data_IF_452041829160
#
_entry.id   IF_452041829160
#
_cell.length_a   1.000
_cell.length_b   1.000
_cell.length_c   1.000
_cell.angle_alpha   90.00
_cell.angle_beta   90.00
_cell.angle_gamma   90.00
#
_symmetry.space_group_name_H-M   'P 1'
#
loop_
_entity.id
_entity.type
_entity.pdbx_description
1 polymer ?
#
# COMPACT_ATOMS: atom_id res chain seq x y z
N UNK A 1 -3.74 -4.67 -11.72
CA UNK A 1 -2.13 -4.55 -11.65
C UNK A 1 -2.16 -3.63 -12.60
N UNK A 2 -2.59 -3.50 -13.50
CA UNK A 2 -2.08 -2.38 -15.16
C UNK A 2 -1.90 -0.81 -14.48
N UNK A 3 -3.61 -0.77 -14.10
CA UNK A 3 -3.27 0.43 -13.03
C UNK A 3 -2.68 1.07 -12.14
N UNK A 4 -2.20 0.06 -11.13
CA UNK A 4 -0.97 0.61 -10.66
C UNK A 4 0.16 0.60 -11.35
N UNK A 5 0.26 -0.03 -12.25
CA UNK A 5 1.80 0.47 -12.86
C UNK A 5 1.70 1.83 -13.01
N UNK A 6 0.80 2.61 -13.51
CA UNK A 6 0.86 3.80 -13.90
C UNK A 6 0.90 4.97 -12.61
N UNK A 7 1.23 4.18 -11.57
CA UNK A 7 1.42 4.70 -10.00
C UNK A 7 2.73 5.00 -10.01
N UNK A 8 3.39 6.58 -9.15
CA UNK A 8 5.37 6.91 -8.87
C UNK A 8 5.93 5.28 -8.15
N UNK A 9 4.65 4.59 -7.28
CA UNK A 9 4.99 3.59 -6.63
C UNK A 9 5.44 2.46 -7.44
N UNK A 10 5.23 2.72 -8.44
CA UNK A 10 6.08 1.73 -9.51
C UNK A 10 6.80 1.32 -9.97
N UNK A 11 7.64 0.13 -9.61
CA UNK A 11 9.28 -0.40 -10.24
C UNK A 11 9.02 -0.71 -11.68
N UNK A 12 9.65 0.18 -12.28
CA UNK A 12 9.51 -0.36 -13.91
C UNK A 12 10.94 -1.48 -14.62
N UNK A 13 11.24 -1.77 -13.09
CA UNK A 13 12.18 -3.16 -13.15
C UNK A 13 11.80 -4.65 -12.36
N UNK A 14 10.46 -4.37 -12.20
CA UNK A 14 9.98 -5.37 -11.42
C UNK A 14 9.44 -6.61 -12.80
N UNK A 15 9.32 -7.67 -11.56
CA UNK A 15 9.24 -8.99 -12.85
C UNK A 15 8.10 -8.83 -13.66
N UNK A 16 7.09 -8.09 -13.29
CA UNK A 16 5.90 -7.66 -13.71
C UNK A 16 5.98 -7.10 -15.12
N UNK A 17 6.77 -6.28 -15.50
CA UNK A 17 7.05 -6.31 -16.60
C UNK A 17 7.87 -6.69 -18.00
N UNK A 18 7.79 -8.18 -17.74
CA UNK A 18 8.43 -9.16 -18.66
C UNK A 18 6.96 -9.07 -19.63
N UNK A 19 7.66 -9.12 -20.97
CA UNK A 19 6.60 -8.98 -22.09
C UNK A 19 5.72 -10.09 -22.10
N UNK A 20 6.33 -10.99 -21.53
CA UNK A 20 5.42 -12.27 -21.35
C UNK A 20 4.13 -12.50 -20.76
N UNK A 21 3.76 -11.52 -19.97
CA UNK A 21 3.23 -11.22 -18.49
C UNK A 21 2.14 -10.00 -18.56
N UNK A 22 2.54 -9.35 -19.70
CA UNK A 22 1.67 -8.14 -20.44
C UNK A 22 0.27 -8.97 -21.48
N UNK A 23 -0.76 -8.80 -21.03
CA UNK A 23 -1.97 -9.28 -21.61
C UNK A 23 -2.52 -8.57 -22.78
N UNK A 24 -3.03 -8.92 -24.20
CA UNK A 24 -2.97 -8.43 -24.97
C UNK A 24 -4.63 -8.42 -24.67
N UNK A 25 -5.48 -6.98 -24.98
CA UNK A 25 -6.98 -6.81 -24.37
C UNK A 25 -8.21 -7.43 -25.18
N UNK A 26 -7.77 -8.11 -26.13
CA UNK A 26 -8.89 -8.36 -27.40
C UNK A 26 -8.51 -10.33 -27.26
N UNK A 27 -8.98 -10.64 -26.11
CA UNK A 27 -8.87 -11.98 -25.37
C UNK A 27 -10.04 -12.57 -25.08
N UNK A 28 -10.84 -13.46 -25.10
CA UNK A 28 -12.14 -13.88 -24.27
C UNK A 28 -11.98 -14.13 -22.99
N UNK A 29 -13.03 -13.65 -22.23
CA UNK A 29 -12.65 -13.85 -20.62
C UNK A 29 -12.36 -14.99 -20.03
N UNK A 30 -12.50 -15.95 -20.53
CA UNK A 30 -12.32 -17.64 -20.21
C UNK A 30 -10.54 -17.70 -20.21
N UNK A 31 -10.37 -17.18 -21.52
CA UNK A 31 -8.62 -17.14 -21.73
C UNK A 31 -7.76 -16.27 -21.07
N UNK A 32 -8.55 -15.03 -20.44
CA UNK A 32 -7.92 -14.18 -19.59
C UNK A 32 -7.64 -14.31 -17.91
N UNK A 33 -8.48 -15.48 -17.72
CA UNK A 33 -8.70 -16.12 -15.93
C UNK A 33 -7.37 -16.86 -16.15
N UNK A 34 -7.70 -17.52 -17.52
CA UNK A 34 -6.31 -19.05 -17.03
C UNK A 34 -4.81 -18.20 -17.21
N UNK A 35 -4.63 -17.11 -18.26
CA UNK A 35 -3.44 -15.91 -18.45
C UNK A 35 -3.16 -15.60 -16.86
N UNK A 36 -4.20 -14.82 -16.27
CA UNK A 36 -3.62 -14.34 -15.20
C UNK A 36 -3.12 -15.28 -13.96
N UNK A 37 -4.03 -16.56 -13.67
CA UNK A 37 -3.50 -17.99 -13.04
C UNK A 37 -2.35 -17.85 -13.30
N UNK A 38 -2.16 -18.53 -14.73
CA UNK A 38 -0.80 -18.95 -15.27
C UNK A 38 0.38 -17.77 -15.01
N UNK A 39 -0.05 -16.90 -15.14
CA UNK A 39 1.00 -15.46 -14.57
C UNK A 39 0.98 -15.52 -13.17
N UNK A 40 0.45 -15.53 -12.37
CA UNK A 40 0.41 -15.38 -10.93
C UNK A 40 1.22 -16.73 -10.19
N UNK A 41 1.22 -18.19 -11.49
CA UNK A 41 2.10 -18.98 -10.52
C UNK A 41 3.78 -18.75 -11.49
N UNK A 42 3.98 -18.14 -12.30
CA UNK A 42 5.29 -17.88 -13.27
C UNK A 42 5.73 -16.84 -12.03
N UNK A 43 4.80 -15.83 -12.11
CA UNK A 43 5.51 -14.24 -11.06
C UNK A 43 5.94 -15.34 -9.74
N UNK A 44 4.96 -15.96 -9.42
CA UNK A 44 5.66 -16.95 -8.27
C UNK A 44 6.95 -17.86 -8.12
N UNK A 45 7.36 -18.01 -9.43
CA UNK A 45 9.27 -18.68 -9.49
C UNK A 45 10.09 -17.52 -9.79
N UNK A 46 10.16 -16.57 -10.20
CA UNK A 46 10.68 -15.84 -10.81
C UNK A 46 11.55 -14.78 -9.35
N UNK A 47 12.66 -14.75 -9.29
CA UNK A 47 13.60 -13.94 -7.89
C UNK A 47 13.66 -12.24 -8.35
N UNK A 48 13.59 -11.46 -7.16
CA UNK A 48 13.42 -10.09 -7.23
C UNK A 48 12.31 -9.52 -7.00
N UNK A 49 12.00 -8.34 -7.55
CA UNK A 49 10.62 -7.38 -6.74
C UNK A 49 9.09 -7.93 -7.92
N UNK A 50 8.49 -8.18 -7.23
CA UNK A 50 7.41 -8.44 -7.99
C UNK A 50 5.82 -7.05 -7.16
N UNK A 51 4.79 -7.17 -7.54
CA UNK A 51 3.33 -6.57 -7.16
C UNK A 51 2.53 -7.79 -7.55
N UNK A 52 2.12 -7.89 -6.31
CA UNK A 52 0.38 -8.71 -6.29
C UNK A 52 -0.64 -8.35 -5.77
N UNK A 53 -1.82 -8.64 -6.10
CA UNK A 53 -3.19 -8.03 -5.97
C UNK A 53 -3.13 -9.47 -4.83
N UNK A 54 -3.94 -8.72 -3.56
CA UNK A 54 -4.17 -9.27 -2.16
C UNK A 54 -5.52 -9.09 -2.00
N UNK A 55 -6.30 -10.33 -3.02
CA UNK A 55 -7.33 -10.58 -2.99
C UNK A 55 -8.29 -11.00 -1.61
N UNK A 56 -7.58 -11.22 -0.45
CA UNK A 56 -7.93 -11.60 0.54
C UNK A 56 -8.31 -10.21 1.40
N UNK A 57 -7.45 -8.93 0.87
CA UNK A 57 -7.92 -7.81 1.69
C UNK A 57 -8.42 -6.71 0.98
N UNK A 58 -8.75 -7.53 -0.49
CA UNK A 58 -9.52 -6.76 -1.29
C UNK A 58 -11.17 -6.78 -1.03
N UNK A 59 -11.48 -5.62 -0.40
CA UNK A 59 -13.38 -5.24 0.14
C UNK A 59 -13.68 -3.93 -1.09
N UNK A 60 -14.82 -4.89 -1.12
CA UNK A 60 -16.11 -3.66 -1.57
C UNK A 60 -16.54 -3.41 -0.47
N UNK A 61 -16.26 -2.04 -0.19
CA UNK A 61 -16.86 -1.26 1.10
C UNK A 61 -18.39 -1.12 0.68
N UNK A 62 -19.56 -1.14 1.59
CA UNK A 62 -20.85 -0.61 1.72
C UNK A 62 -21.03 0.97 1.42
N UNK A 63 -22.06 1.27 0.41
CA UNK A 63 -22.29 2.45 0.42
C UNK A 63 -22.74 3.12 1.99
N UNK A 64 -22.32 3.88 2.37
CA UNK A 64 -22.73 4.56 3.37
C UNK A 64 -22.98 6.01 2.88
N UNK A 65 -24.36 6.12 3.97
CA UNK A 65 -25.36 7.05 3.82
C UNK A 65 -24.74 8.82 3.33
N UNK A 66 -23.67 9.18 3.57
CA UNK A 66 -23.05 10.11 2.69
C UNK A 66 -21.95 9.83 1.36
N UNK A 67 -21.74 8.70 0.98
CA UNK A 67 -20.30 8.29 -0.15
C UNK A 67 -21.08 7.06 -1.20
N UNK A 68 -20.58 7.19 -1.91
CA UNK A 68 -20.81 6.39 -2.50
C UNK A 68 -20.02 4.65 -2.49
N UNK A 69 -20.50 3.84 -3.14
CA UNK A 69 -19.95 2.33 -2.82
C UNK A 69 -18.60 2.88 -3.52
N UNK A 70 -17.17 2.00 -2.74
CA UNK A 70 -16.09 2.11 -2.80
C UNK A 70 -15.15 0.44 -3.12
N UNK A 71 -14.37 0.83 -3.62
CA UNK A 71 -13.50 -0.52 -3.59
C UNK A 71 -12.62 -0.55 -3.50
N UNK A 72 -11.73 -1.44 -2.15
CA UNK A 72 -10.40 -1.02 -1.39
C UNK A 72 -9.64 -2.18 -2.31
N UNK A 73 -8.79 -1.64 -3.28
CA UNK A 73 -7.43 -2.82 -3.59
C UNK A 73 -6.55 -2.65 -2.74
N UNK A 74 -5.80 -3.87 -2.84
CA UNK A 74 -4.50 -3.99 -1.60
C UNK A 74 -3.71 -4.36 -2.62
N UNK A 75 -2.19 -3.65 -2.72
CA UNK A 75 -1.42 -4.12 -3.82
C UNK A 75 0.01 -4.85 -2.82
N UNK A 76 0.42 -5.96 -2.76
CA UNK A 76 1.78 -6.26 -1.72
C UNK A 76 2.56 -5.79 -3.19
N UNK A 77 4.09 -5.26 -2.34
CA UNK A 77 5.37 -5.76 -3.17
C UNK A 77 6.49 -6.37 -2.06
N UNK A 78 6.57 -7.26 -3.14
CA UNK A 78 7.22 -8.67 -2.81
C UNK A 78 8.60 -8.63 -3.21
N UNK A 79 9.62 -9.33 -2.22
CA UNK A 79 10.92 -9.58 -2.89
C UNK A 79 11.36 -10.85 -2.75
N UNK A 80 11.62 -11.91 -3.72
CA UNK A 80 11.86 -12.95 -3.56
C UNK A 80 13.46 -12.77 -3.68
N UNK A 81 14.33 -13.40 -2.59
CA UNK A 81 15.71 -14.12 -2.71
C UNK A 81 16.34 -14.89 -3.15
N UNK A 82 15.08 -16.22 -2.87
CA UNK A 82 15.48 -17.51 -3.59
C UNK A 82 14.41 -18.63 -3.66
N UNK A 83 14.66 -19.68 -3.64
CA UNK A 83 13.59 -20.48 -3.25
C UNK A 83 12.45 -20.39 -2.33
N UNK A 84 11.55 -20.34 -2.34
CA UNK A 84 10.63 -20.15 -1.16
C UNK A 84 10.45 -19.01 -0.47
N UNK A 85 11.15 -18.07 0.04
CA UNK A 85 11.24 -17.11 0.62
C UNK A 85 10.77 -15.55 0.22
N UNK A 86 9.76 -15.33 0.13
CA UNK A 86 9.04 -14.29 -0.15
C UNK A 86 8.62 -12.95 0.78
N UNK A 87 9.21 -11.95 1.09
CA UNK A 87 8.92 -10.94 1.90
C UNK A 87 8.15 -9.96 1.14
N UNK A 88 7.08 -9.56 2.03
CA UNK A 88 6.26 -8.72 2.21
C UNK A 88 7.63 -7.08 2.59
N UNK A 89 7.65 -6.39 1.29
CA UNK A 89 8.30 -5.35 1.52
C UNK A 89 7.59 -4.20 2.17
N UNK A 90 6.40 -3.73 0.98
CA UNK A 90 5.38 -3.01 1.20
C UNK A 90 3.90 -3.27 1.01
N UNK A 91 2.88 -2.54 1.10
CA UNK A 91 1.76 -2.22 0.49
C UNK A 91 1.22 -1.46 0.57
N UNK A 92 0.64 -1.15 -0.66
CA UNK A 92 -0.54 -0.21 -1.11
C UNK A 92 -1.36 -0.50 -1.25
N UNK A 93 -2.34 0.80 -0.92
CA UNK A 93 -3.91 0.75 -1.08
C UNK A 93 -4.46 1.86 -1.97
N UNK A 94 -5.79 0.81 -2.99
CA UNK A 94 -6.16 2.05 -4.00
C UNK A 94 -7.81 1.95 -3.45
N UNK A 95 -7.94 3.39 -3.30
CA UNK A 95 -9.35 3.78 -3.13
C UNK A 95 -9.52 4.81 -3.93
N UNK A 96 -10.54 5.13 -4.41
CA UNK A 96 -11.30 5.36 -5.59
C UNK A 96 -10.28 6.06 -6.58
N UNK A 97 -9.59 5.18 -6.93
CA UNK A 97 -8.32 5.34 -7.96
C UNK A 97 -7.14 6.76 -7.27
N UNK A 98 -7.08 6.15 -6.41
CA UNK A 98 -5.91 7.02 -5.70
C UNK A 98 -5.44 5.86 -5.14
N UNK A 99 -3.85 5.69 -5.33
CA UNK A 99 -2.61 5.05 -4.62
C UNK A 99 -2.08 5.41 -3.56
N UNK A 100 -2.20 4.95 -2.50
CA UNK A 100 -1.50 5.27 -1.11
C UNK A 100 -0.57 4.51 -1.06
N UNK A 101 0.56 4.59 0.11
CA UNK A 101 1.39 3.87 0.67
C UNK A 101 0.94 3.30 2.08
N UNK A 102 0.77 2.24 2.52
CA UNK A 102 0.47 1.78 3.41
C UNK A 102 2.04 1.86 4.60
N UNK A 103 1.83 3.19 6.24
CA UNK A 103 2.86 3.06 6.51
C UNK A 103 2.99 2.25 7.83
N UNK A 104 4.28 1.71 7.92
CA UNK A 104 4.25 1.23 8.59
C UNK A 104 4.29 1.51 10.30
N UNK A 105 3.35 0.72 11.53
CA UNK A 105 3.38 0.38 12.73
C UNK A 105 4.10 1.68 13.56
N UNK A 106 5.60 1.73 12.87
CA UNK A 106 6.70 2.39 13.38
C UNK A 106 6.54 3.56 13.30
N UNK A 107 6.19 3.97 11.99
CA UNK A 107 6.31 5.26 11.60
C UNK A 107 5.24 5.96 12.16
N UNK A 108 3.91 5.45 12.29
CA UNK A 108 2.52 5.78 12.68
C UNK A 108 2.71 5.95 14.49
N UNK A 109 3.20 5.25 15.45
CA UNK A 109 3.55 5.44 16.42
C UNK A 109 5.00 6.39 16.56
N UNK A 110 5.92 6.50 15.83
CA UNK A 110 7.11 7.83 16.08
C UNK A 110 6.05 9.26 15.99
N UNK A 111 5.35 8.93 15.01
CA UNK A 111 4.81 10.56 14.42
C UNK A 111 3.29 10.75 15.72
N UNK A 112 3.07 9.56 16.12
CA UNK A 112 2.17 10.16 17.54
C UNK A 112 2.64 10.49 18.70
N UNK A 113 3.99 9.95 18.94
CA UNK A 113 5.01 10.21 19.92
C UNK A 113 5.67 11.81 20.08
N UNK A 114 5.89 12.08 18.67
CA UNK A 114 6.68 13.55 18.38
C UNK A 114 5.41 14.49 18.44
N UNK A 115 4.46 14.07 17.74
CA UNK A 115 2.79 14.80 18.24
C UNK A 115 2.72 15.13 19.87
N UNK A 116 2.74 14.19 20.65
CA UNK A 116 2.26 14.34 21.78
C UNK A 116 3.23 14.99 22.68
N UNK A 117 4.92 14.94 22.24
CA UNK A 117 5.71 15.42 22.93
C UNK A 117 5.51 16.93 22.47
N UNK A 118 4.88 17.24 21.00
CA UNK A 118 4.92 18.82 20.69
C UNK A 118 3.73 19.57 22.17
N UNK A 119 3.02 18.73 22.08
CA UNK A 119 1.30 19.18 22.94
C UNK A 119 1.98 19.30 24.11
N UNK A 120 3.21 18.45 24.66
CA UNK A 120 3.69 18.15 26.27
C UNK A 120 4.26 19.70 26.48
N UNK A 121 5.07 20.00 25.43
CA UNK A 121 6.25 20.83 24.97
C UNK A 121 5.13 22.61 25.26
N UNK A 122 4.08 22.53 24.52
CA UNK A 122 3.39 23.92 24.54
C UNK A 122 2.59 23.77 25.77
N UNK A 123 1.90 22.53 26.43
CA UNK A 123 1.45 22.84 27.63
C UNK A 123 2.37 23.22 28.76
N UNK A 124 3.52 22.81 28.86
CA UNK A 124 4.49 23.03 30.13
C UNK A 124 5.36 24.76 29.74
N UNK A 125 4.78 25.13 28.55
CA UNK A 125 5.44 26.60 28.19
C UNK A 125 3.93 27.64 28.42
N UNK A 126 2.98 27.31 28.30
CA UNK A 126 1.94 28.20 28.69
C UNK A 126 2.06 27.75 30.10
N UNK A 127 2.03 26.83 31.23
CA UNK A 127 2.04 26.37 32.33
C UNK A 127 3.12 27.15 33.28
N UNK A 128 4.23 27.56 32.55
CA UNK A 128 5.45 28.06 33.08
C UNK A 128 5.04 29.92 32.90
N UNK A 129 4.48 30.40 31.82
CA UNK A 129 4.09 31.37 31.55
C UNK A 129 2.50 32.14 32.52
N UNK A 130 2.22 31.01 33.60
CA UNK A 130 1.01 31.45 34.46
C UNK A 130 1.96 30.94 35.98
N UNK A 131 3.25 30.54 35.93
CA UNK A 131 3.50 30.56 37.29
C UNK A 131 4.49 31.93 37.39
N UNK A 132 5.21 32.11 36.66
CA UNK A 132 6.17 33.28 36.34
C UNK A 132 5.82 34.92 36.80
N UNK A 133 4.32 35.15 36.44
CA UNK A 133 3.59 36.46 36.86
C UNK A 133 2.90 36.33 38.48
N UNK A 134 2.88 35.25 38.97
CA UNK A 134 2.85 35.61 40.44
C UNK A 134 3.65 34.82 41.35
N UNK A 135 5.02 35.42 41.08
CA UNK A 135 5.91 35.70 42.07
C UNK A 135 6.54 37.20 41.96
N UNK A 136 6.64 37.71 43.06
CA UNK A 136 7.03 38.52 43.60
C UNK A 136 8.25 39.40 43.31
#
# INVERSE_FOLDING_TARGET
IDYFSNSPFYDRMCANEQPEFKMNFNIAPEAARQFFAWRQDQLSQLPGVRYELDEERTEQLKPTETDEAHTLYVIRKLHRNGAGDDKTLRCYYILDGVVYEAPTVAAVMRARLLRLGWYLREAFGVARGVVEPALP
#
